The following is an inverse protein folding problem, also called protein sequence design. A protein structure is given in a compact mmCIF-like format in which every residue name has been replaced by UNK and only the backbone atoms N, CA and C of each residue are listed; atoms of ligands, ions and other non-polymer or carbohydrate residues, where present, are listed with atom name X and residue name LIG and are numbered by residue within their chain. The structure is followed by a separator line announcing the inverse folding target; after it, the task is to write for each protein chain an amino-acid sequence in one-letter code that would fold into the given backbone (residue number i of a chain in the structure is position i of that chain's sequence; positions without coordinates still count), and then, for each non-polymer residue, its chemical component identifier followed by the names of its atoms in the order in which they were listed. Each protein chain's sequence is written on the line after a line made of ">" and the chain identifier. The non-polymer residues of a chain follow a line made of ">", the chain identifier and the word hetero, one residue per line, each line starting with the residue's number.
data_IF_034643049863
#
_entry.id   IF_034643049863
#
_cell.length_a   1.000
_cell.length_b   1.000
_cell.length_c   1.000
_cell.angle_alpha   90.00
_cell.angle_beta   90.00
_cell.angle_gamma   90.00
#
_symmetry.space_group_name_H-M   'P 1'
#
loop_
_entity.id
_entity.type
_entity.pdbx_description
1 polymer ?
#
# COMPACT_ATOMS: atom_id res chain seq x y z
N UNK A 1 -81.96 -2.67 3.64
CA UNK A 1 -81.30 -4.43 3.46
C UNK A 1 -80.48 -4.62 2.51
N UNK A 2 -79.14 -4.29 2.51
CA UNK A 2 -78.40 -5.68 1.61
C UNK A 2 -77.80 -4.29 0.52
N UNK A 3 -76.10 -4.27 0.19
CA UNK A 3 -75.37 -4.96 0.62
C UNK A 3 -74.36 -4.50 -0.50
N UNK A 4 -73.06 -3.59 -0.16
CA UNK A 4 -71.96 -3.88 -1.07
C UNK A 4 -71.96 -3.24 -3.15
N UNK A 5 -70.51 -2.62 -3.52
CA UNK A 5 -69.50 -3.19 -3.50
C UNK A 5 -68.73 -2.09 -4.06
N UNK A 6 -67.77 -1.47 -3.53
CA UNK A 6 -66.34 -0.41 -4.02
C UNK A 6 -65.51 -1.33 -3.75
N UNK A 7 -65.25 -2.36 -4.96
CA UNK A 7 -64.28 -2.81 -5.37
C UNK A 7 -63.45 -2.39 -6.39
N UNK A 8 -62.29 -2.34 -5.86
CA UNK A 8 -60.84 -1.43 -6.91
C UNK A 8 -60.22 -0.62 -7.02
N UNK A 9 -59.45 0.40 -5.43
CA UNK A 9 -58.61 0.80 -5.73
C UNK A 9 -57.18 0.44 -4.59
N UNK A 10 -57.10 -0.70 -4.34
CA UNK A 10 -56.18 -0.65 -2.90
C UNK A 10 -54.95 -1.89 -3.00
N UNK A 11 -54.35 -2.07 -4.51
CA UNK A 11 -53.34 -3.01 -5.01
C UNK A 11 -52.71 -2.94 -5.65
N UNK A 12 -51.26 -2.09 -5.55
CA UNK A 12 -50.76 -1.55 -6.16
C UNK A 12 -49.39 -0.78 -6.06
N UNK A 13 -49.58 -0.31 -4.81
CA UNK A 13 -48.54 0.42 -4.05
C UNK A 13 -47.27 -0.16 -3.36
N UNK A 14 -47.23 -0.90 -3.17
CA UNK A 14 -46.31 -2.10 -2.29
C UNK A 14 -44.85 -2.77 -2.88
N UNK A 15 -44.50 -2.02 -4.01
CA UNK A 15 -43.10 -2.40 -5.03
C UNK A 15 -41.72 -1.49 -4.78
N UNK A 16 -41.85 -0.52 -3.71
CA UNK A 16 -41.07 0.06 -3.54
C UNK A 16 -40.74 0.60 -2.75
N UNK A 17 -39.73 -0.80 -2.15
CA UNK A 17 -38.55 -1.32 -1.16
C UNK A 17 -37.57 -2.28 -1.20
N UNK A 18 -37.05 -2.37 -1.67
CA UNK A 18 -35.72 -2.94 -2.04
C UNK A 18 -34.88 -2.17 -2.61
N UNK A 19 -34.39 -0.75 -2.06
CA UNK A 19 -32.67 -0.15 -2.53
C UNK A 19 -31.68 -0.35 -1.21
N UNK A 20 -31.92 -1.55 -0.89
CA UNK A 20 -30.92 -1.96 0.14
C UNK A 20 -29.36 -1.44 -0.34
N UNK A 21 -28.76 -0.77 -0.05
CA UNK A 21 -27.51 -0.36 -0.52
C UNK A 21 -27.14 -1.01 0.41
N UNK A 22 -26.16 -2.53 0.21
CA UNK A 22 -25.36 -3.52 0.78
C UNK A 22 -24.49 -2.53 1.10
N UNK A 23 -23.94 -1.41 2.25
CA UNK A 23 -22.98 -1.00 2.61
C UNK A 23 -21.99 -2.42 2.41
N UNK A 24 -21.24 -2.10 1.57
CA UNK A 24 -19.78 -2.54 1.07
C UNK A 24 -19.45 -2.29 2.50
N UNK A 25 -18.80 -3.40 3.26
CA UNK A 25 -17.84 -3.19 4.69
C UNK A 25 -16.59 -2.19 4.27
N UNK A 26 -16.56 -0.76 4.29
CA UNK A 26 -15.35 -0.11 4.22
C UNK A 26 -14.32 -0.48 4.90
N UNK A 27 -13.08 -0.95 4.50
CA UNK A 27 -12.34 -1.51 5.31
C UNK A 27 -11.72 -0.15 5.59
N UNK A 28 -11.87 0.48 6.50
CA UNK A 28 -11.33 2.00 7.04
C UNK A 28 -10.06 2.14 8.37
N UNK A 29 -9.34 2.23 8.10
CA UNK A 29 -7.67 2.15 8.62
C UNK A 29 -8.06 3.29 9.55
N UNK A 30 -7.75 3.53 10.47
CA UNK A 30 -7.45 4.71 11.38
C UNK A 30 -5.55 4.85 11.85
N UNK A 31 -5.01 5.76 11.05
CA UNK A 31 -4.03 5.70 11.66
C UNK A 31 -3.58 7.18 12.69
N UNK A 32 -2.90 6.95 13.47
CA UNK A 32 -2.97 8.02 14.67
C UNK A 32 -1.34 7.80 14.98
N UNK A 33 -1.20 9.74 14.97
CA UNK A 33 0.00 9.79 15.24
C UNK A 33 -0.39 10.82 17.10
N UNK A 34 0.12 10.01 17.81
CA UNK A 34 -0.12 9.98 19.30
C UNK A 34 1.10 11.58 19.93
N UNK A 35 2.22 11.56 18.88
CA UNK A 35 3.24 12.99 19.39
C UNK A 35 2.69 14.27 19.07
N UNK A 36 3.27 14.99 19.48
CA UNK A 36 3.93 16.40 19.77
C UNK A 36 4.21 16.96 18.36
N UNK A 37 5.30 16.35 17.31
CA UNK A 37 5.73 16.59 16.02
C UNK A 37 4.83 15.47 15.15
N UNK A 38 4.70 16.26 14.34
CA UNK A 38 4.28 15.85 12.40
C UNK A 38 4.88 15.02 12.35
N UNK A 39 4.52 13.74 12.15
CA UNK A 39 5.04 12.40 11.05
C UNK A 39 4.79 12.72 9.77
N UNK A 40 6.06 12.11 9.42
CA UNK A 40 6.03 11.90 7.50
C UNK A 40 6.96 11.13 6.71
N UNK A 41 6.73 10.53 5.71
CA UNK A 41 7.69 9.59 4.87
C UNK A 41 8.01 8.23 6.29
N UNK A 42 7.00 7.75 6.71
CA UNK A 42 6.98 6.73 7.25
C UNK A 42 6.61 5.56 6.98
N UNK A 43 6.47 4.53 7.10
CA UNK A 43 5.81 3.45 6.25
C UNK A 43 4.65 2.81 7.41
N UNK A 44 3.89 2.92 6.73
CA UNK A 44 2.69 1.54 8.13
C UNK A 44 2.19 0.66 7.32
N UNK A 45 2.19 -0.52 8.12
CA UNK A 45 2.08 -1.93 7.16
C UNK A 45 0.65 -2.17 8.46
N UNK A 46 -0.41 -3.37 6.19
CA UNK A 46 -1.26 -3.61 6.70
C UNK A 46 -1.49 -5.31 6.49
N UNK A 47 -1.05 -5.82 7.46
CA UNK A 47 -1.02 -7.43 7.45
C UNK A 47 -2.72 -7.80 7.01
N UNK A 48 -2.73 -8.59 5.95
CA UNK A 48 -3.73 -9.20 4.94
C UNK A 48 -4.52 -9.72 6.15
N UNK A 49 -3.92 -10.93 7.37
CA UNK A 49 -4.68 -11.14 7.86
C UNK A 49 -5.37 -10.55 9.31
N UNK A 50 -4.90 -9.23 9.41
CA UNK A 50 -5.93 -8.07 10.13
C UNK A 50 -7.36 -7.66 9.27
N UNK A 51 -7.07 -7.61 7.96
CA UNK A 51 -8.52 -7.61 7.15
C UNK A 51 -9.39 -8.72 7.44
N UNK A 52 -10.50 -8.28 7.27
CA UNK A 52 -12.13 -9.26 6.90
C UNK A 52 -11.88 -8.93 5.62
N UNK A 53 -11.92 -9.41 4.79
CA UNK A 53 -11.72 -9.64 3.59
C UNK A 53 -12.90 -10.48 2.31
N UNK A 54 -13.51 -10.57 2.11
CA UNK A 54 -14.52 -11.75 1.73
C UNK A 54 -13.55 -12.32 0.95
N UNK A 55 -14.35 -14.18 0.66
CA UNK A 55 -13.35 -15.53 -0.16
C UNK A 55 -12.95 -14.75 -1.70
N UNK A 56 -13.99 -13.64 -2.03
CA UNK A 56 -13.95 -13.38 -3.59
C UNK A 56 -12.49 -12.26 -3.69
N UNK A 57 -12.74 -11.17 -2.63
CA UNK A 57 -11.82 -10.20 -2.71
C UNK A 57 -10.06 -10.45 -2.99
N UNK A 58 -9.35 -10.36 -3.82
CA UNK A 58 -8.34 -10.21 -4.14
C UNK A 58 -7.61 -9.38 -3.18
N UNK A 59 -6.28 -9.54 -2.53
CA UNK A 59 -5.49 -8.55 -1.16
C UNK A 59 -4.87 -7.82 -2.42
N UNK A 60 -4.28 -8.41 -3.57
CA UNK A 60 -3.39 -7.69 -4.21
C UNK A 60 -4.22 -6.92 -5.36
N UNK A 61 -5.26 -6.58 -5.43
CA UNK A 61 -5.92 -5.45 -6.01
C UNK A 61 -6.82 -4.41 -5.23
N UNK A 62 -6.18 -4.37 -3.74
CA UNK A 62 -6.44 -3.51 -3.03
C UNK A 62 -5.70 -2.16 -3.47
N UNK A 63 -6.73 -1.07 -2.97
CA UNK A 63 -6.05 0.13 -3.05
C UNK A 63 -6.34 0.93 -1.73
N UNK A 64 -5.44 1.91 -1.54
CA UNK A 64 -5.25 2.71 -0.21
C UNK A 64 -5.94 4.25 -0.75
N UNK A 65 -6.95 4.37 -0.07
CA UNK A 65 -7.05 6.43 0.03
C UNK A 65 -7.46 6.89 1.22
N UNK A 66 -7.01 8.09 0.80
CA UNK A 66 -7.62 9.47 1.98
C UNK A 66 -8.94 9.89 2.48
N UNK A 67 -9.66 9.62 3.49
CA UNK A 67 -10.84 9.56 3.27
C UNK A 67 -11.73 10.69 3.10
N UNK A 68 -10.63 11.84 3.47
CA UNK A 68 -11.24 13.39 3.50
C UNK A 68 -10.90 14.08 1.79
N UNK A 69 -9.60 14.05 1.42
CA UNK A 69 -8.93 14.29 0.15
C UNK A 69 -9.54 13.59 -1.25
N UNK A 70 -9.89 12.18 -0.61
CA UNK A 70 -9.86 11.01 -1.82
C UNK A 70 -9.29 10.86 -2.63
N UNK A 71 -7.93 11.29 -2.08
CA UNK A 71 -6.26 11.23 -3.03
C UNK A 71 -5.60 9.51 -2.67
N UNK A 72 -5.89 8.80 -3.80
CA UNK A 72 -5.06 7.49 -3.92
C UNK A 72 -3.76 7.69 -3.39
N UNK A 73 -3.62 6.79 -2.12
CA UNK A 73 -1.98 6.67 -2.17
C UNK A 73 -1.51 5.97 -2.58
N UNK A 74 0.34 6.21 -2.32
CA UNK A 74 0.91 4.92 -3.10
C UNK A 74 1.11 3.74 -2.43
N UNK A 75 1.27 2.80 -2.70
CA UNK A 75 0.91 1.39 -2.08
C UNK A 75 2.02 0.64 -2.62
N UNK A 76 1.87 -0.34 -1.88
CA UNK A 76 3.07 -1.87 -1.91
C UNK A 76 2.71 -2.91 -1.39
N UNK A 77 2.79 -3.70 -2.08
CA UNK A 77 2.03 -5.30 -1.33
C UNK A 77 3.74 -6.31 -1.43
N UNK A 78 3.97 -6.69 -0.29
CA UNK A 78 5.17 -7.32 0.11
C UNK A 78 4.97 -9.04 0.41
N UNK A 79 5.24 -9.91 -0.30
CA UNK A 79 5.67 -11.65 0.41
C UNK A 79 6.83 -11.69 1.11
N UNK A 80 6.30 -11.89 2.39
CA UNK A 80 7.28 -12.18 4.04
C UNK A 80 7.81 -13.24 3.59
N UNK A 81 7.21 -14.20 3.47
CA UNK A 81 7.87 -15.62 3.57
C UNK A 81 8.03 -16.58 2.19
N UNK A 82 8.06 -15.59 1.27
CA UNK A 82 8.06 -16.12 -0.06
C UNK A 82 7.19 -17.21 -0.91
N UNK A 83 6.10 -16.98 -0.17
CA UNK A 83 5.48 -18.42 -0.93
C UNK A 83 4.40 -17.84 -2.40
N UNK A 84 4.84 -16.47 -2.63
CA UNK A 84 3.99 -16.28 -4.31
C UNK A 84 2.97 -15.26 -4.04
N UNK A 85 2.60 -14.80 -2.71
CA UNK A 85 1.43 -14.33 -2.26
C UNK A 85 1.62 -13.21 -1.53
N UNK A 86 1.30 -11.97 -1.68
CA UNK A 86 1.49 -11.03 -0.51
C UNK A 86 0.74 -10.97 0.52
N UNK A 87 1.37 -10.32 1.38
CA UNK A 87 0.94 -10.93 3.13
C UNK A 87 1.11 -9.33 3.63
N UNK A 88 1.21 -8.34 3.13
CA UNK A 88 1.77 -7.18 3.96
C UNK A 88 0.84 -5.89 2.71
N UNK A 89 0.35 -5.04 3.43
CA UNK A 89 -0.30 -3.76 2.39
C UNK A 89 0.60 -2.58 3.10
N UNK A 90 1.64 -1.92 2.60
CA UNK A 90 2.71 -0.88 2.68
C UNK A 90 2.03 0.16 1.84
N UNK A 91 1.83 1.50 3.26
CA UNK A 91 2.29 2.93 2.46
C UNK A 91 2.33 4.14 3.53
N UNK A 92 2.58 5.45 2.90
CA UNK A 92 3.52 6.34 3.69
C UNK A 92 1.94 7.70 3.73
N UNK A 93 1.79 7.52 4.79
CA UNK A 93 0.90 8.67 4.99
C UNK A 93 1.90 10.04 5.61
N UNK A 94 1.08 11.28 5.75
CA UNK A 94 1.50 12.32 6.53
C UNK A 94 0.60 12.84 7.59
N UNK A 95 0.74 12.73 9.11
CA UNK A 95 0.16 13.47 10.25
C UNK A 95 0.55 14.29 10.71
N UNK A 96 -0.13 15.22 11.18
CA UNK A 96 0.54 16.33 11.81
C UNK A 96 0.52 15.81 13.25
N UNK A 97 1.00 16.77 14.24
CA UNK A 97 1.16 16.52 15.60
C UNK A 97 -0.26 16.06 15.74
N UNK A 98 -0.49 15.37 16.85
CA UNK A 98 -1.53 14.69 18.09
C UNK A 98 -2.93 14.75 17.11
N UNK A 99 -2.76 13.97 16.05
CA UNK A 99 -3.86 14.16 14.91
C UNK A 99 -3.95 12.41 14.54
N UNK A 100 -5.09 12.11 13.83
CA UNK A 100 -5.56 10.82 13.39
C UNK A 100 -5.84 11.44 12.07
N UNK A 101 -5.97 10.19 10.70
CA UNK A 101 -6.32 10.13 9.47
C UNK A 101 -6.71 8.90 9.28
N UNK A 102 -8.07 8.91 8.42
CA UNK A 102 -8.73 8.19 8.09
C UNK A 102 -8.58 7.41 6.80
N UNK A 103 -8.49 6.34 6.43
CA UNK A 103 -8.01 5.83 5.10
C UNK A 103 -8.80 4.75 4.75
N UNK A 104 -9.77 4.58 3.09
CA UNK A 104 -10.49 3.80 3.02
C UNK A 104 -9.19 2.64 1.71
N UNK A 105 -9.38 1.35 2.62
CA UNK A 105 -9.13 0.31 1.43
C UNK A 105 -10.72 -0.18 0.46
N UNK A 106 -10.07 -0.21 -0.78
CA UNK A 106 -11.36 -0.56 -1.97
C UNK A 106 -10.44 -1.11 -2.75
N UNK A 107 -11.26 -1.89 -3.53
CA UNK A 107 -10.79 -2.71 -4.96
C UNK A 107 -10.37 -1.34 -6.32
N UNK A 108 -9.18 -1.40 -6.41
CA UNK A 108 -9.03 -0.85 -7.49
C UNK A 108 -9.18 -1.19 -9.19
N UNK A 109 -9.63 -0.39 -9.69
CA UNK A 109 -9.65 -0.88 -10.88
C UNK A 109 -8.29 -0.81 -11.30
N UNK A 110 -8.71 -1.89 -12.86
CA UNK A 110 -6.87 -2.04 -13.87
C UNK A 110 -6.14 -1.03 -14.06
N UNK A 111 -7.05 -0.28 -14.20
CA UNK A 111 -6.49 1.31 -14.56
C UNK A 111 -6.09 2.19 -13.64
N UNK A 112 -6.50 1.95 -12.40
CA UNK A 112 -5.26 2.94 -12.06
C UNK A 112 -3.72 2.94 -11.66
N UNK A 113 -3.92 4.34 -12.29
CA UNK A 113 -2.40 5.05 -12.45
C UNK A 113 -2.08 5.91 -11.17
N UNK A 114 -0.79 5.37 -10.36
CA UNK A 114 -0.41 6.21 -9.45
C UNK A 114 0.82 6.78 -9.77
N UNK A 115 0.59 8.33 -9.65
CA UNK A 115 1.79 9.16 -10.38
C UNK A 115 2.76 9.11 -9.16
N UNK A 116 3.86 8.41 -9.69
CA UNK A 116 5.31 7.55 -8.35
C UNK A 116 6.31 8.59 -9.26
N UNK A 117 7.05 9.16 -8.37
CA UNK A 117 8.33 9.57 -8.33
C UNK A 117 9.32 8.39 -8.55
N UNK A 118 10.43 7.98 -8.93
CA UNK A 118 11.36 7.22 -8.56
C UNK A 118 12.72 7.66 -7.75
N UNK A 119 12.44 7.88 -6.23
CA UNK A 119 13.32 8.11 -5.29
C UNK A 119 14.34 7.54 -5.17
N UNK A 120 14.24 6.02 -5.57
CA UNK A 120 14.96 5.24 -4.77
C UNK A 120 15.78 4.48 -6.04
N UNK A 121 16.94 3.77 -6.34
CA UNK A 121 17.50 2.90 -7.53
C UNK A 121 18.86 1.98 -6.20
N UNK A 122 18.73 1.47 -7.68
CA UNK A 122 19.94 0.07 -6.74
C UNK A 122 20.04 -0.69 -8.56
N UNK A 123 21.55 -1.16 -8.54
CA UNK A 123 21.66 -1.62 -9.35
C UNK A 123 23.25 -2.40 -8.85
N UNK A 124 23.56 -4.14 -9.90
CA UNK A 124 24.63 -4.21 -9.62
C UNK A 124 25.57 -3.17 -10.71
N UNK A 125 26.65 -3.24 -10.28
CA UNK A 125 27.92 -2.13 -11.04
C UNK A 125 28.82 -3.03 -12.01
N UNK A 126 28.40 -3.76 -12.73
CA UNK A 126 29.65 -4.11 -13.85
C UNK A 126 30.74 -3.92 -13.74
N UNK A 127 30.76 -2.65 -14.02
CA UNK A 127 32.54 -1.66 -14.30
C UNK A 127 33.28 -1.71 -13.58
N UNK A 128 32.62 -2.36 -12.04
CA UNK A 128 33.94 -2.40 -11.08
C UNK A 128 33.27 -4.25 -10.51
N UNK A 129 34.60 -4.64 -10.19
CA UNK A 129 34.36 -5.76 -9.63
C UNK A 129 33.84 -5.51 -7.45
N UNK A 130 32.72 -6.88 -7.78
CA UNK A 130 32.02 -7.17 -6.97
C UNK A 130 31.26 -5.85 -6.07
N UNK A 131 30.73 -5.25 -6.87
CA UNK A 131 30.04 -3.68 -7.01
C UNK A 131 29.17 -3.73 -6.81
N UNK A 132 28.05 -3.82 -5.80
CA UNK A 132 26.80 -3.42 -5.66
C UNK A 132 26.15 -2.13 -5.27
N UNK A 133 25.58 -0.79 -5.65
CA UNK A 133 24.77 0.37 -4.99
C UNK A 133 23.58 0.59 -5.24
N UNK A 134 23.26 0.93 -4.08
CA UNK A 134 21.86 1.61 -3.87
C UNK A 134 21.94 3.09 -3.21
N UNK A 135 20.87 4.35 -3.73
CA UNK A 135 21.33 5.23 -3.51
C UNK A 135 19.22 5.54 -3.41
N UNK A 136 19.40 6.99 -2.72
CA UNK A 136 18.35 7.60 -3.09
C UNK A 136 18.50 9.50 -2.42
N UNK A 137 17.40 10.12 -2.77
CA UNK A 137 17.73 11.74 -2.78
C UNK A 137 18.16 12.66 -2.27
N UNK A 138 18.85 11.54 -0.86
CA UNK A 138 19.77 11.99 0.28
C UNK A 138 20.89 11.49 0.31
N UNK A 139 20.99 10.10 -0.07
CA UNK A 139 22.18 8.96 0.67
C UNK A 139 22.44 8.44 -0.32
N UNK A 140 23.75 7.58 -1.05
CA UNK A 140 24.23 6.94 -1.84
C UNK A 140 24.82 5.74 -0.92
N UNK A 141 25.18 4.33 -1.12
CA UNK A 141 25.61 3.09 -0.25
C UNK A 141 26.33 2.27 -1.33
N UNK A 142 27.20 1.57 -1.12
CA UNK A 142 27.52 0.67 -1.91
C UNK A 142 28.47 -0.67 -0.82
N UNK A 143 27.95 -1.72 -1.05
CA UNK A 143 28.52 -3.10 -0.73
C UNK A 143 29.54 -3.88 -1.93
N UNK A 144 30.33 -4.16 -1.33
CA UNK A 144 31.47 -4.65 -1.99
C UNK A 144 31.88 -6.34 -1.76
N UNK A 145 31.78 -7.04 -2.91
CA UNK A 145 31.45 -8.51 -2.22
C UNK A 145 33.01 -9.44 -2.07
N UNK A 146 33.45 -10.73 -2.22
CA UNK A 146 34.31 -11.18 -1.43
C UNK A 146 35.84 -10.83 -2.21
N UNK A 147 35.75 -10.52 -3.63
CA UNK A 147 36.59 -10.64 -4.38
C UNK A 147 37.45 -9.37 -4.59
N UNK A 148 36.86 -8.27 -4.36
CA UNK A 148 36.73 -7.33 -3.84
C UNK A 148 37.74 -6.94 -2.93
N UNK A 149 37.09 -7.19 -1.28
CA UNK A 149 37.96 -7.46 -0.32
C UNK A 149 39.76 -8.33 -0.45
N UNK A 150 39.37 -9.34 -1.11
CA UNK A 150 41.01 -10.25 -1.17
C UNK A 150 41.40 -9.59 -2.12
N UNK A 151 41.50 -8.59 -3.13
CA UNK A 151 42.20 -8.21 -3.98
C UNK A 151 42.96 -7.27 -3.51
N UNK A 152 42.53 -6.44 -2.17
CA UNK A 152 43.10 -5.66 -1.20
C UNK A 152 43.72 -6.38 0.10
N UNK A 153 43.81 -7.39 0.46
CA UNK A 153 44.28 -8.13 1.37
C UNK A 153 45.34 -8.89 0.95
N UNK A 154 45.43 -9.16 -0.38
CA UNK A 154 46.48 -10.09 -1.13
C UNK A 154 47.21 -8.86 -1.88
N UNK A 155 46.95 -7.40 -2.03
CA UNK A 155 48.06 -6.69 -2.71
C UNK A 155 47.96 -6.77 -4.15
N UNK A 156 46.88 -7.68 -4.54
CA UNK A 156 46.23 -7.58 -5.70
C UNK A 156 46.58 -6.09 -6.93
N UNK A 157 46.91 -5.60 -7.77
CA UNK A 157 46.36 -4.76 -8.59
C UNK A 157 45.25 -4.69 -9.39
N UNK A 158 44.70 -2.59 -9.40
CA UNK A 158 43.44 -3.20 -9.63
C UNK A 158 42.20 -3.08 -9.38
N UNK A 159 42.57 -3.71 -7.90
CA UNK A 159 41.08 -3.89 -6.56
C UNK A 159 40.22 -2.50 -6.54
N UNK A 160 39.08 -2.52 -7.01
CA UNK A 160 37.91 -1.48 -6.21
C UNK A 160 37.96 -0.73 -5.32
N UNK A 161 38.63 -1.44 -4.16
CA UNK A 161 38.58 -1.15 -2.93
C UNK A 161 39.95 0.08 -2.27
N UNK A 162 39.35 0.49 -1.75
CA UNK A 162 40.87 2.02 -1.72
C UNK A 162 41.11 1.59 0.22
N UNK A 163 41.90 2.07 0.77
CA UNK A 163 42.19 2.41 2.22
C UNK A 163 41.45 3.42 2.52
N UNK A 164 40.65 3.69 3.00
CA UNK A 164 39.45 4.39 3.17
C UNK A 164 40.17 5.52 3.84
#
# INVERSE_FOLDING_TARGET
>A
MKTNILFSCAIAAALLSSCGKQDSTSNIITVKNTLDVSRSFETVEILKSDLQLDPTQDFERLAIRDVESKTVMVSQFVDQDLDGTSDVLLFQPELSAQSEKQFELFVADANLVQDTTAYCYSRFVPERTDDYTWENNRVGFRTYGPVAQKMIEDSIPGGTLSSG
#
